data_IF_540176076424
#
_entry.id   IF_540176076424
#
_cell.length_a   1.000
_cell.length_b   1.000
_cell.length_c   1.000
_cell.angle_alpha   90.00
_cell.angle_beta   90.00
_cell.angle_gamma   90.00
#
_symmetry.space_group_name_H-M   'P 1'
#
loop_
_entity.id
_entity.type
_entity.pdbx_description
1 polymer ?
#
# COMPACT_ATOMS: atom_id res chain seq x y z
N UNK A 1 9.71 4.19 -10.57
CA UNK A 1 10.16 2.86 -10.17
C UNK A 1 11.46 2.38 -10.36
N UNK A 2 11.65 1.17 -10.42
CA UNK A 2 12.36 0.12 -10.71
C UNK A 2 12.60 -0.42 -11.85
N UNK A 3 13.97 -0.74 -11.95
CA UNK A 3 14.36 -1.32 -13.74
C UNK A 3 14.82 -2.74 -13.62
N UNK A 4 14.77 -3.95 -14.42
CA UNK A 4 15.49 -4.84 -14.43
C UNK A 4 16.90 -4.63 -14.18
N UNK A 5 17.50 -5.94 -13.21
CA UNK A 5 18.81 -5.94 -12.60
C UNK A 5 18.46 -5.04 -11.08
N UNK A 6 17.24 -4.37 -10.42
CA UNK A 6 17.60 -3.50 -9.37
C UNK A 6 17.18 -4.31 -8.32
N UNK A 7 17.91 -4.26 -7.52
CA UNK A 7 17.18 -5.01 -5.77
C UNK A 7 16.28 -4.48 -5.48
N UNK A 8 15.13 -5.60 -4.94
CA UNK A 8 13.90 -5.15 -4.36
C UNK A 8 13.71 -6.10 -3.28
N UNK A 9 13.41 -5.83 -1.81
CA UNK A 9 12.97 -6.42 -0.93
C UNK A 9 11.09 -7.02 -1.23
N UNK A 10 11.17 -8.47 -1.13
CA UNK A 10 9.96 -8.92 -0.82
C UNK A 10 9.08 -8.60 0.00
N UNK A 11 7.89 -8.21 0.37
CA UNK A 11 7.59 -8.54 0.81
C UNK A 11 6.01 -9.53 1.70
N UNK A 12 5.24 -9.31 0.77
CA UNK A 12 3.94 -10.47 0.77
C UNK A 12 3.69 -10.79 -0.81
N UNK A 13 2.32 -11.86 -0.55
CA UNK A 13 2.18 -12.05 -1.97
C UNK A 13 0.77 -12.12 -1.84
N UNK A 14 0.02 -11.50 -3.14
CA UNK A 14 -1.38 -11.45 -3.09
C UNK A 14 -2.06 -12.21 -4.31
N UNK A 15 -3.30 -12.92 -4.27
CA UNK A 15 -3.54 -13.82 -5.65
C UNK A 15 -4.47 -12.42 -5.92
N UNK A 16 -4.66 -12.71 -7.59
CA UNK A 16 -5.62 -11.92 -8.62
C UNK A 16 -6.41 -12.79 -8.97
N UNK A 17 -7.46 -12.86 -8.46
CA UNK A 17 -8.39 -14.34 -9.15
C UNK A 17 -9.16 -13.67 -10.70
N UNK A 18 -9.30 -12.15 -10.67
CA UNK A 18 -9.78 -11.83 -12.06
C UNK A 18 -8.43 -11.89 -13.48
N UNK A 19 -7.46 -11.69 -12.67
CA UNK A 19 -5.98 -12.21 -13.95
C UNK A 19 -5.37 -13.16 -13.70
N UNK A 20 -5.88 -14.41 -12.67
CA UNK A 20 -4.83 -15.21 -12.76
C UNK A 20 -3.64 -15.47 -12.34
N UNK A 21 -3.17 -14.49 -11.40
CA UNK A 21 -1.61 -14.30 -11.44
C UNK A 21 -1.38 -13.44 -9.59
N UNK A 22 -0.05 -14.03 -9.22
CA UNK A 22 -0.05 -13.50 -7.90
C UNK A 22 0.86 -11.92 -8.72
N UNK A 23 0.89 -11.33 -7.21
CA UNK A 23 1.19 -9.67 -7.08
C UNK A 23 2.36 -10.28 -6.07
N UNK A 24 3.48 -9.90 -6.02
CA UNK A 24 4.25 -9.30 -4.80
C UNK A 24 4.26 -7.79 -4.11
N UNK A 25 4.36 -7.33 -3.33
CA UNK A 25 4.40 -6.07 -2.07
C UNK A 25 5.56 -6.31 -2.48
N UNK A 26 6.58 -5.07 -2.58
CA UNK A 26 7.73 -5.40 -3.25
C UNK A 26 8.18 -3.40 -2.42
N UNK A 27 9.60 -3.69 -1.89
CA UNK A 27 9.78 -2.28 -1.31
C UNK A 27 11.39 -2.17 -1.78
N UNK A 28 11.58 -0.94 -2.57
CA UNK A 28 13.19 -0.30 -2.85
C UNK A 28 12.98 1.17 -2.28
N UNK A 29 13.81 1.57 -2.59
CA UNK A 29 14.79 2.86 -2.30
C UNK A 29 14.68 3.59 -3.42
N UNK A 30 14.17 4.93 -3.52
CA UNK A 30 14.22 5.89 -4.30
C UNK A 30 15.28 6.47 -4.06
N UNK A 31 15.15 8.07 -4.78
CA UNK A 31 16.35 9.80 -4.78
C UNK A 31 15.10 9.87 -3.87
N UNK A 32 13.50 10.18 -3.65
CA UNK A 32 12.76 10.74 -2.78
C UNK A 32 12.43 9.86 -1.49
N UNK A 33 12.93 9.16 -1.48
CA UNK A 33 12.91 7.57 -0.32
C UNK A 33 12.26 6.70 -0.52
N UNK A 34 11.93 5.82 0.53
CA UNK A 34 11.23 4.37 0.11
C UNK A 34 10.08 4.41 -0.28
N UNK A 35 9.76 3.37 -0.93
CA UNK A 35 8.47 3.17 -1.61
C UNK A 35 8.39 1.17 -1.07
N UNK A 36 7.01 1.28 -1.11
CA UNK A 36 6.39 -0.38 -0.94
C UNK A 36 5.35 -0.01 -2.56
N UNK A 37 5.16 -0.71 -3.58
CA UNK A 37 4.73 -1.49 -4.34
C UNK A 37 4.34 -2.67 -4.77
N UNK A 38 3.00 -3.01 -5.67
CA UNK A 38 2.73 -4.28 -6.32
C UNK A 38 3.62 -4.18 -7.28
N UNK A 39 3.89 -5.42 -7.80
CA UNK A 39 4.07 -5.91 -9.25
C UNK A 39 3.99 -7.33 -9.44
N UNK A 40 3.61 -7.97 -10.68
CA UNK A 40 3.71 -9.02 -10.82
C UNK A 40 4.61 -9.80 -10.46
N UNK A 41 4.21 -11.40 -9.65
CA UNK A 41 5.30 -12.17 -9.44
C UNK A 41 6.48 -12.71 -10.55
N UNK A 42 5.93 -12.75 -11.48
CA UNK A 42 6.72 -13.47 -12.54
C UNK A 42 8.20 -12.35 -13.01
N UNK A 43 8.00 -10.67 -12.47
CA UNK A 43 9.00 -9.83 -12.58
C UNK A 43 10.24 -9.77 -11.95
N UNK A 44 10.05 -10.60 -10.39
CA UNK A 44 11.12 -10.94 -9.50
C UNK A 44 11.34 -12.15 -9.54
N UNK A 45 12.56 -12.38 -9.68
CA UNK A 45 13.13 -13.87 -9.47
C UNK A 45 13.52 -14.18 -7.53
N UNK A 46 12.17 -15.04 -7.78
CA UNK A 46 12.27 -15.18 -5.81
C UNK A 46 11.34 -16.46 -5.96
N UNK A 47 11.43 -17.59 -4.99
CA UNK A 47 10.76 -18.30 -4.96
C UNK A 47 9.14 -17.97 -4.22
N UNK A 48 8.10 -18.21 -4.74
CA UNK A 48 7.02 -17.52 -4.38
C UNK A 48 6.56 -18.45 -3.05
N UNK A 49 6.83 -19.46 -2.66
CA UNK A 49 7.11 -20.58 -1.42
C UNK A 49 7.70 -19.96 -0.52
N UNK A 50 8.34 -19.14 -0.55
CA UNK A 50 8.73 -18.35 0.87
C UNK A 50 8.12 -17.50 1.28
N UNK A 51 7.30 -16.59 0.24
CA UNK A 51 6.53 -15.72 0.71
C UNK A 51 5.36 -15.60 1.51
N UNK A 52 5.13 -14.97 2.46
CA UNK A 52 3.56 -14.67 2.48
C UNK A 52 2.49 -14.06 2.23
N UNK A 53 2.10 -15.02 2.28
CA UNK A 53 0.47 -14.52 1.36
C UNK A 53 -0.33 -13.26 2.50
N UNK A 54 -0.89 -12.50 2.02
CA UNK A 54 -1.49 -11.19 2.43
C UNK A 54 -2.71 -12.00 2.44
N UNK A 55 -3.39 -11.53 3.74
CA UNK A 55 -5.11 -11.26 4.27
C UNK A 55 -5.55 -10.05 4.04
N UNK A 56 -6.44 -9.68 2.97
CA UNK A 56 -7.21 -8.05 3.47
C UNK A 56 -7.99 -8.23 4.37
N UNK A 57 -8.10 -7.30 5.59
CA UNK A 57 -8.83 -7.08 6.24
C UNK A 57 -10.39 -6.65 6.03
N UNK A 58 -10.36 -5.84 4.57
CA UNK A 58 -11.42 -5.49 4.46
C UNK A 58 -12.63 -4.60 5.25
N UNK A 59 -11.61 -3.84 6.26
CA UNK A 59 -12.55 -3.73 7.47
C UNK A 59 -12.59 -1.40 7.20
N UNK A 60 -13.79 -1.07 6.86
CA UNK A 60 -14.16 0.16 6.14
C UNK A 60 -14.49 1.01 7.46
N UNK A 61 -13.80 2.22 7.67
CA UNK A 61 -13.44 2.65 8.59
C UNK A 61 -13.91 4.32 7.76
N UNK A 62 -14.39 5.83 9.11
CA UNK A 62 -13.83 6.80 8.45
C UNK A 62 -12.97 7.39 8.51
N UNK A 63 -12.39 8.57 7.70
CA UNK A 63 -11.52 9.08 8.35
C UNK A 63 -11.74 10.38 8.98
N UNK A 64 -11.37 10.32 10.32
CA UNK A 64 -11.75 11.49 11.26
C UNK A 64 -10.18 12.60 11.03
N UNK A 65 -9.19 12.45 10.83
CA UNK A 65 -8.28 13.49 10.55
C UNK A 65 -7.97 13.42 9.08
N UNK A 66 -7.91 14.80 8.64
CA UNK A 66 -7.73 14.74 7.27
C UNK A 66 -5.65 14.49 7.09
N UNK A 67 -5.47 14.28 6.18
CA UNK A 67 -3.50 13.96 5.97
C UNK A 67 -3.35 13.12 5.34
N UNK A 68 -1.81 13.23 5.02
CA UNK A 68 -0.96 12.89 3.68
C UNK A 68 -1.06 11.12 4.07
N UNK A 69 -0.67 10.44 2.61
CA UNK A 69 -0.93 9.18 2.59
C UNK A 69 0.69 9.12 1.61
N UNK A 70 1.07 8.23 2.39
CA UNK A 70 2.61 7.22 1.79
C UNK A 70 2.56 6.04 0.99
N UNK A 71 3.56 5.77 0.43
CA UNK A 71 4.17 4.73 0.22
C UNK A 71 4.54 3.76 1.21
N UNK A 72 4.63 3.75 1.92
CA UNK A 72 4.77 2.58 3.16
C UNK A 72 4.52 2.83 4.63
N UNK A 73 5.05 1.82 5.89
CA UNK A 73 4.17 2.48 6.68
C UNK A 73 4.91 3.25 7.92
N UNK A 74 5.37 4.18 7.24
CA UNK A 74 5.97 5.17 8.48
C UNK A 74 6.16 6.62 7.67
N UNK A 75 6.63 7.47 8.22
CA UNK A 75 7.44 9.02 7.50
C UNK A 75 8.39 8.70 6.97
N UNK A 76 9.42 7.70 6.96
CA UNK A 76 10.55 7.60 6.02
C UNK A 76 10.02 7.14 4.66
N UNK A 77 9.42 7.00 4.66
CA UNK A 77 8.80 6.29 2.82
C UNK A 77 8.05 7.58 2.51
N UNK A 78 8.04 7.62 1.33
CA UNK A 78 7.85 8.63 0.24
C UNK A 78 6.20 8.99 0.80
N UNK A 79 5.93 9.99 0.32
CA UNK A 79 4.26 10.43 0.18
C UNK A 79 3.89 10.57 -1.40
N UNK A 80 2.50 10.19 -1.38
CA UNK A 80 1.72 10.25 -2.21
C UNK A 80 1.66 11.64 -2.85
N UNK A 81 2.52 12.55 -3.55
CA UNK A 81 2.80 13.97 -4.36
C UNK A 81 1.52 15.09 -3.98
N UNK A 82 0.16 14.31 -4.45
CA UNK A 82 -1.09 14.87 -4.51
C UNK A 82 -2.09 14.39 -3.52
N UNK A 83 -1.99 13.05 -3.19
CA UNK A 83 -2.92 12.38 -2.90
C UNK A 83 -2.86 12.56 -1.17
N UNK A 84 -4.16 12.58 -0.39
CA UNK A 84 -4.76 13.13 1.02
C UNK A 84 -6.01 12.33 0.93
N UNK A 85 -6.27 12.16 2.55
CA UNK A 85 -7.82 11.51 2.68
C UNK A 85 -8.06 12.57 3.79
N UNK A 86 -9.30 13.15 3.62
CA UNK A 86 -9.93 13.94 3.95
C UNK A 86 -10.82 13.49 5.05
N UNK A 87 -10.97 14.45 6.46
CA UNK A 87 -12.17 14.47 7.12
C UNK A 87 -13.47 13.58 6.68
N UNK A 88 -14.32 12.80 6.95
CA UNK A 88 -14.96 12.51 6.91
C UNK A 88 -15.64 11.42 5.34
N UNK A 89 -14.10 11.12 4.51
CA UNK A 89 -14.47 10.11 3.72
C UNK A 89 -14.16 8.54 4.50
N UNK A 90 -14.73 7.82 3.63
CA UNK A 90 -14.56 6.37 3.52
C UNK A 90 -13.18 5.69 3.38
N UNK A 91 -12.46 5.00 4.56
CA UNK A 91 -11.43 4.10 3.90
C UNK A 91 -11.61 2.90 3.94
N UNK A 92 -11.30 1.86 3.63
CA UNK A 92 -11.22 0.61 3.72
C UNK A 92 -9.58 -0.02 4.06
N UNK A 93 -9.62 -0.49 5.05
CA UNK A 93 -8.25 -0.98 5.60
C UNK A 93 -8.10 -2.56 4.66
N UNK A 94 -6.68 -2.64 4.44
CA UNK A 94 -6.49 -3.90 3.77
C UNK A 94 -5.62 -4.61 4.37
N UNK A 95 -4.71 -3.61 4.71
CA UNK A 95 -3.51 -4.24 6.18
C UNK A 95 -3.30 -3.21 7.87
N UNK A 96 -2.20 -3.67 8.38
CA UNK A 96 -2.26 -3.21 9.99
C UNK A 96 -0.83 -3.18 10.00
N UNK A 97 0.35 -2.13 10.20
CA UNK A 97 0.99 -2.69 10.41
C UNK A 97 1.85 -1.68 11.23
N UNK A 98 2.30 -1.68 12.84
CA UNK A 98 1.77 -1.04 13.95
C UNK A 98 0.87 -0.38 14.03
N UNK A 99 1.28 1.27 14.24
CA UNK A 99 0.21 2.54 14.02
C UNK A 99 -0.17 3.18 12.68
N UNK A 100 0.20 2.32 11.36
CA UNK A 100 -0.05 2.38 10.21
C UNK A 100 -1.51 1.51 9.53
N UNK A 101 -1.94 2.19 8.72
CA UNK A 101 -2.58 1.04 7.91
C UNK A 101 -2.57 1.57 6.33
N UNK A 102 -3.13 0.07 5.69
CA UNK A 102 -2.80 0.42 4.38
C UNK A 102 -4.46 0.51 3.64
N UNK A 103 -4.61 1.45 3.06
CA UNK A 103 -6.11 1.81 2.89
C UNK A 103 -6.56 1.78 1.67
N UNK A 104 -7.51 1.67 1.00
CA UNK A 104 -7.89 2.07 -0.23
C UNK A 104 -8.35 3.29 0.09
N UNK A 105 -8.46 3.74 -0.54
CA UNK A 105 -9.63 5.20 -1.07
C UNK A 105 -9.32 5.92 -1.83
N UNK A 106 -10.56 6.55 -2.27
CA UNK A 106 -10.62 7.48 -3.29
C UNK A 106 -9.64 8.85 -3.34
N UNK A 107 -9.05 8.93 -4.42
CA UNK A 107 -8.02 10.07 -4.64
C UNK A 107 -8.72 10.88 -5.37
N UNK A 108 -9.26 12.24 -4.79
CA UNK A 108 -9.46 13.40 -5.86
C UNK A 108 -8.89 14.14 -6.86
N UNK A 109 -7.69 14.29 -6.12
CA UNK A 109 -6.53 14.63 -7.37
C UNK A 109 -6.27 14.01 -8.60
N UNK A 110 -6.57 12.73 -8.97
CA UNK A 110 -6.38 11.79 -9.81
C UNK A 110 -7.21 11.24 -10.43
N UNK A 111 -8.84 11.11 -9.44
CA UNK A 111 -10.04 10.43 -9.89
C UNK A 111 -10.10 8.84 -10.14
N UNK A 112 -9.44 8.64 -9.35
CA UNK A 112 -9.24 7.15 -9.39
C UNK A 112 -8.94 5.91 -7.41
N UNK A 113 -9.23 4.82 -7.41
CA UNK A 113 -9.18 4.27 -6.15
C UNK A 113 -7.67 3.87 -5.84
N UNK A 114 -7.04 4.06 -4.83
CA UNK A 114 -5.70 4.31 -4.72
C UNK A 114 -5.63 3.15 -3.18
N UNK A 115 -4.56 2.70 -3.34
CA UNK A 115 -3.87 1.99 -2.01
C UNK A 115 -2.79 2.84 -1.40
N UNK A 116 -2.74 3.14 -0.34
CA UNK A 116 -1.94 3.84 0.43
C UNK A 116 -1.72 3.59 2.09
N UNK A 117 -1.17 3.95 2.54
CA UNK A 117 -0.45 4.18 4.08
C UNK A 117 -0.85 5.25 4.85
N UNK A 118 -1.82 4.95 5.53
CA UNK A 118 -1.88 6.21 6.41
C UNK A 118 -1.88 5.96 8.26
N UNK A 119 -1.45 6.82 9.12
CA UNK A 119 -1.40 6.52 10.10
C UNK A 119 -2.86 6.09 10.41
N UNK A 120 -2.89 5.03 11.89
CA UNK A 120 -4.31 4.32 11.94
C UNK A 120 -4.65 5.70 12.59
N UNK A 121 -4.66 6.15 13.14
CA UNK A 121 -5.65 7.25 14.54
C UNK A 121 -6.17 8.33 13.79
N UNK A 122 -6.07 8.50 12.54
CA UNK A 122 -6.12 8.75 11.42
C UNK A 122 -7.56 8.90 10.89
N UNK A 123 -8.08 7.07 11.41
CA UNK A 123 -9.19 6.53 11.10
C UNK A 123 -10.25 6.29 12.03
N UNK A 124 -11.23 6.35 12.26
CA UNK A 124 -12.32 5.62 13.33
C UNK A 124 -12.29 4.59 14.22
N UNK A 125 -12.19 4.43 15.31
CA UNK A 125 -12.28 3.02 15.83
C UNK A 125 -13.73 2.29 15.18
N UNK A 126 -13.36 1.17 14.99
CA UNK A 126 -14.89 0.40 14.85
C UNK A 126 -15.96 0.65 15.32
#
# INVERSE_FOLDING_TARGET
>A
FYNAGDIVNVISKAWDSENDIWWYQIEFNTSDGWMRAYTPANRVDVSSDSIPTETNLNDTRTVITSGAVYFGPSTTYRKYGWSWIYEGDTAIICQIEGSWAQVEYYSYAKDVTRRGWVKLDTLSSK
#
